data_IF_498060707280
#
_entry.id   IF_498060707280
#
_cell.length_a   1.000
_cell.length_b   1.000
_cell.length_c   1.000
_cell.angle_alpha   90.00
_cell.angle_beta   90.00
_cell.angle_gamma   90.00
#
_symmetry.space_group_name_H-M   'P 1'
#
loop_
_entity.id
_entity.type
_entity.pdbx_description
1 polymer ?
#
# COMPACT_ATOMS: atom_id res chain seq x y z
N UNK A 1 -8.50 28.86 -18.21
CA UNK A 1 -7.34 27.79 -18.17
C UNK A 1 -8.09 26.58 -16.94
N UNK A 2 -8.26 27.27 -15.65
CA UNK A 2 -8.28 26.65 -14.40
C UNK A 2 -10.02 26.78 -14.27
N UNK A 3 -10.67 27.62 -14.62
CA UNK A 3 -12.14 27.14 -14.71
C UNK A 3 -13.10 26.53 -15.66
N UNK A 4 -12.68 26.56 -16.56
CA UNK A 4 -12.49 25.77 -17.75
C UNK A 4 -12.39 24.52 -18.11
N UNK A 5 -11.16 23.70 -17.51
CA UNK A 5 -11.78 22.32 -17.09
C UNK A 5 -12.47 21.71 -15.81
N UNK A 6 -12.59 22.54 -14.70
CA UNK A 6 -13.13 22.65 -13.60
C UNK A 6 -14.94 22.48 -14.06
N UNK A 7 -15.54 23.78 -15.32
CA UNK A 7 -16.76 23.43 -15.82
C UNK A 7 -16.82 22.30 -16.49
N UNK A 8 -15.84 21.39 -17.82
CA UNK A 8 -15.82 20.36 -18.17
C UNK A 8 -15.68 19.29 -17.28
N UNK A 9 -15.02 19.45 -15.97
CA UNK A 9 -15.19 18.26 -15.29
C UNK A 9 -16.51 18.32 -14.39
N UNK A 10 -17.03 18.87 -14.26
CA UNK A 10 -18.66 19.31 -13.91
C UNK A 10 -19.61 18.86 -14.55
N UNK A 11 -19.54 18.96 -16.13
CA UNK A 11 -20.15 18.48 -16.70
C UNK A 11 -20.65 17.20 -17.00
N UNK A 12 -19.18 17.27 -17.35
CA UNK A 12 -19.02 15.23 -17.32
C UNK A 12 -19.48 14.13 -16.49
N UNK A 13 -18.80 15.09 -15.07
CA UNK A 13 -19.56 14.10 -13.68
C UNK A 13 -20.97 14.53 -13.51
N UNK A 14 -21.64 15.08 -14.29
CA UNK A 14 -23.44 15.35 -13.99
C UNK A 14 -23.63 14.15 -15.34
N UNK A 15 -23.04 13.99 -16.46
CA UNK A 15 -23.48 13.56 -17.62
C UNK A 15 -23.67 11.73 -17.01
N UNK A 16 -22.39 10.92 -16.08
CA UNK A 16 -22.05 9.72 -15.92
C UNK A 16 -23.26 9.69 -15.21
N UNK A 17 -24.37 10.11 -14.26
CA UNK A 17 -24.76 9.93 -13.72
C UNK A 17 -26.57 10.50 -14.50
N UNK A 18 -26.36 10.59 -15.38
CA UNK A 18 -27.87 10.73 -16.36
C UNK A 18 -28.11 12.59 -15.63
N UNK A 19 -27.85 13.43 -14.77
CA UNK A 19 -27.92 14.39 -14.59
C UNK A 19 -27.92 16.01 -15.41
N UNK A 20 -29.07 16.34 -15.77
CA UNK A 20 -28.64 17.82 -16.64
C UNK A 20 -28.28 18.84 -15.84
N UNK A 21 -27.57 19.68 -15.58
CA UNK A 21 -27.34 20.76 -14.70
C UNK A 21 -27.73 22.03 -15.29
N UNK A 22 -29.21 22.50 -15.05
CA UNK A 22 -29.72 23.63 -15.79
C UNK A 22 -28.75 24.62 -16.01
N UNK A 23 -28.68 25.42 -17.33
CA UNK A 23 -27.90 26.54 -17.19
C UNK A 23 -27.38 27.54 -16.17
N UNK A 24 -28.76 27.64 -15.59
CA UNK A 24 -28.87 29.03 -14.76
C UNK A 24 -28.06 28.88 -13.19
N UNK A 25 -27.76 27.42 -12.91
CA UNK A 25 -27.04 26.82 -12.09
C UNK A 25 -25.63 25.93 -12.12
N UNK A 26 -25.06 26.48 -13.33
CA UNK A 26 -24.17 25.79 -13.78
C UNK A 26 -22.80 26.77 -12.60
N UNK A 27 -23.42 27.82 -12.46
CA UNK A 27 -22.45 28.77 -11.46
C UNK A 27 -22.67 28.89 -10.03
N UNK A 28 -23.10 28.38 -10.00
CA UNK A 28 -23.44 27.83 -8.36
C UNK A 28 -23.31 26.72 -8.03
N UNK A 29 -23.09 25.70 -8.63
CA UNK A 29 -22.43 24.24 -9.02
C UNK A 29 -20.72 24.49 -8.63
N UNK A 30 -20.22 25.60 -10.01
CA UNK A 30 -18.96 25.49 -10.11
C UNK A 30 -18.32 26.08 -8.55
N UNK A 31 -19.30 27.38 -8.17
CA UNK A 31 -18.73 27.70 -6.56
C UNK A 31 -18.81 26.95 -5.77
N UNK A 32 -19.57 26.20 -5.41
CA UNK A 32 -19.92 25.12 -4.54
C UNK A 32 -18.85 23.89 -4.89
N UNK A 33 -18.35 23.63 -5.89
CA UNK A 33 -17.47 22.68 -6.00
C UNK A 33 -15.67 23.16 -6.07
N UNK A 34 -15.86 24.14 -6.05
CA UNK A 34 -14.44 24.78 -6.36
C UNK A 34 -13.83 24.92 -4.64
N UNK A 35 -15.71 25.20 -3.68
CA UNK A 35 -14.87 25.53 -2.26
C UNK A 35 -14.86 24.11 -1.78
N UNK A 36 -15.16 23.13 -2.00
CA UNK A 36 -15.29 21.98 -1.94
C UNK A 36 -13.87 21.07 -2.07
N UNK A 37 -13.19 21.54 -2.93
CA UNK A 37 -12.14 20.82 -3.87
C UNK A 37 -10.85 21.64 -3.04
N UNK A 38 -11.16 23.16 -2.64
CA UNK A 38 -10.24 23.94 -1.98
C UNK A 38 -10.08 22.90 -0.56
N UNK A 39 -11.13 22.48 0.15
CA UNK A 39 -11.30 22.06 1.53
C UNK A 39 -10.39 20.64 0.93
N UNK A 40 -10.00 19.67 -0.08
CA UNK A 40 -9.99 18.64 -0.41
C UNK A 40 -8.39 18.79 -0.94
N UNK A 41 -8.23 19.59 -1.07
CA UNK A 41 -7.08 20.08 -1.24
C UNK A 41 -5.92 20.01 0.02
N UNK A 42 -6.42 20.71 0.88
CA UNK A 42 -5.59 21.09 1.80
C UNK A 42 -5.86 19.74 2.94
N UNK A 43 -6.88 19.06 2.81
CA UNK A 43 -6.64 17.69 3.83
C UNK A 43 -5.00 16.51 2.75
N UNK A 44 -5.39 16.56 1.90
CA UNK A 44 -4.82 16.16 0.56
C UNK A 44 -2.99 16.81 0.53
N UNK A 45 -2.68 17.67 1.06
CA UNK A 45 -1.58 17.96 1.43
C UNK A 45 -0.87 17.86 2.76
N UNK A 46 -1.68 17.63 3.66
CA UNK A 46 -1.30 16.95 5.24
C UNK A 46 -0.58 15.49 4.53
N UNK A 47 0.56 15.70 5.40
CA UNK A 47 1.12 14.27 5.46
C UNK A 47 0.10 13.01 6.32
N UNK A 48 0.39 11.86 5.05
CA UNK A 48 -0.53 10.31 5.92
C UNK A 48 -0.22 10.01 7.07
N UNK A 49 -0.67 9.62 7.75
CA UNK A 49 -0.75 8.94 9.39
C UNK A 49 -0.48 7.30 8.66
N UNK A 50 0.69 6.94 9.23
CA UNK A 50 1.16 5.74 8.24
C UNK A 50 2.25 4.70 9.73
N UNK A 51 1.81 3.63 9.82
CA UNK A 51 3.36 2.62 10.99
C UNK A 51 4.62 3.19 10.28
N UNK A 52 5.18 3.17 11.01
CA UNK A 52 6.78 3.36 11.07
C UNK A 52 7.40 2.03 10.88
N UNK A 53 7.94 1.81 9.89
CA UNK A 53 9.02 0.51 10.04
C UNK A 53 10.06 0.22 10.75
N UNK A 54 10.32 -0.30 12.04
CA UNK A 54 11.76 -0.40 12.56
C UNK A 54 12.81 -1.15 11.68
N UNK A 55 13.29 -0.28 10.68
CA UNK A 55 14.01 -1.00 9.47
C UNK A 55 15.71 -1.32 10.34
N UNK A 56 15.73 -0.39 10.99
CA UNK A 56 17.42 -0.69 11.93
C UNK A 56 17.60 -2.03 12.52
N UNK A 57 16.44 -2.33 13.58
CA UNK A 57 16.17 -3.35 14.07
C UNK A 57 16.06 -4.59 13.08
N UNK A 58 15.17 -4.24 12.13
CA UNK A 58 14.33 -5.30 11.15
C UNK A 58 15.01 -5.07 9.82
N UNK A 59 16.25 -5.19 9.52
CA UNK A 59 16.70 -4.95 7.93
C UNK A 59 16.16 -5.87 7.07
N UNK A 60 15.76 -5.45 6.17
CA UNK A 60 15.55 -6.10 5.01
C UNK A 60 16.74 -6.95 4.24
N UNK A 61 16.98 -8.04 4.27
CA UNK A 61 17.67 -8.68 3.37
C UNK A 61 17.56 -9.72 2.33
N UNK A 62 18.26 -9.45 1.18
CA UNK A 62 18.14 -10.52 0.16
C UNK A 62 16.68 -10.29 -0.15
N UNK A 63 16.24 -9.03 -0.22
CA UNK A 63 14.21 -9.56 -1.41
C UNK A 63 14.91 -9.56 -2.88
N UNK A 64 14.26 -10.56 -2.85
CA UNK A 64 14.37 -10.96 -5.14
C UNK A 64 13.07 -12.30 -5.02
N UNK A 65 12.72 -12.00 -6.31
CA UNK A 65 12.01 -12.68 -6.83
C UNK A 65 13.13 -13.92 -7.01
N UNK A 66 12.62 -15.44 -6.23
CA UNK A 66 13.26 -16.65 -6.35
C UNK A 66 13.33 -17.18 -7.79
N UNK A 67 14.30 -18.03 -8.53
CA UNK A 67 14.31 -19.18 -9.43
C UNK A 67 13.49 -19.81 -9.39
N UNK A 68 13.21 -20.39 -10.52
CA UNK A 68 12.23 -21.45 -10.59
C UNK A 68 12.44 -22.70 -9.82
N UNK A 69 14.03 -23.43 -9.78
CA UNK A 69 14.84 -23.89 -8.75
C UNK A 69 14.26 -23.87 -7.37
N UNK A 70 14.14 -23.07 -7.23
CA UNK A 70 14.16 -22.57 -5.29
C UNK A 70 12.55 -22.64 -5.08
N UNK A 71 11.75 -22.28 -6.33
CA UNK A 71 10.61 -22.17 -6.34
C UNK A 71 9.62 -23.07 -6.64
N UNK A 72 10.00 -24.26 -6.88
CA UNK A 72 9.18 -25.61 -7.68
C UNK A 72 7.55 -25.59 -7.61
N UNK A 73 6.89 -25.15 -6.36
CA UNK A 73 5.50 -24.64 -6.20
C UNK A 73 5.25 -23.61 -6.49
N UNK A 74 5.93 -22.37 -6.85
CA UNK A 74 5.22 -21.39 -6.91
C UNK A 74 4.61 -20.31 -6.22
N UNK A 75 4.89 -20.66 -4.65
CA UNK A 75 4.26 -20.41 -3.55
C UNK A 75 4.75 -19.16 -3.66
N UNK A 76 6.30 -18.40 -3.51
CA UNK A 76 6.95 -17.73 -3.37
C UNK A 76 6.61 -16.65 -3.99
N UNK A 77 6.20 -15.34 -4.08
CA UNK A 77 6.05 -14.13 -5.07
C UNK A 77 7.79 -13.18 -4.60
N UNK A 78 8.08 -13.19 -3.42
CA UNK A 78 9.17 -12.69 -3.04
C UNK A 78 9.76 -13.57 -2.01
N UNK A 79 11.17 -13.61 -1.93
CA UNK A 79 12.03 -13.94 -0.99
C UNK A 79 12.39 -12.70 -0.44
N UNK A 80 12.86 -12.61 1.35
CA UNK A 80 13.23 -11.58 2.10
C UNK A 80 13.90 -12.08 3.58
N UNK A 81 14.87 -11.93 3.93
CA UNK A 81 15.11 -12.23 5.65
C UNK A 81 15.01 -11.26 6.06
N UNK A 82 13.95 -11.41 7.34
CA UNK A 82 13.86 -10.43 8.20
C UNK A 82 13.67 -10.48 9.44
N UNK A 83 14.52 -10.24 10.37
CA UNK A 83 14.22 -10.53 11.84
C UNK A 83 15.66 -11.76 11.66
N UNK A 84 16.47 -11.91 11.58
CA UNK A 84 17.79 -13.19 11.60
C UNK A 84 18.82 -12.03 12.22
N UNK A 85 18.74 -10.42 11.80
CA UNK A 85 19.89 -9.88 12.24
C UNK A 85 19.61 -9.33 13.63
N UNK A 86 17.89 -8.92 13.61
CA UNK A 86 17.49 -8.31 14.57
C UNK A 86 17.08 -8.98 16.21
N UNK A 87 17.60 -8.39 17.15
CA UNK A 87 17.02 -8.83 18.41
C UNK A 87 15.03 -8.61 18.93
N UNK A 88 14.40 -9.34 19.17
CA UNK A 88 13.07 -9.36 19.51
C UNK A 88 13.01 -8.59 20.42
N UNK A 89 12.43 -7.35 20.58
CA UNK A 89 12.51 -6.04 21.17
C UNK A 89 10.86 -6.78 22.53
N UNK A 90 9.87 -7.02 22.31
CA UNK A 90 8.83 -7.94 23.10
C UNK A 90 8.80 -8.85 23.79
N UNK A 91 9.05 -9.72 22.89
CA UNK A 91 9.12 -11.45 23.00
C UNK A 91 9.71 -12.48 22.88
N UNK A 92 10.10 -13.71 23.30
CA UNK A 92 10.65 -14.88 21.97
C UNK A 92 9.80 -15.75 21.65
N UNK A 93 8.13 -15.59 21.60
CA UNK A 93 7.34 -16.65 21.86
C UNK A 93 7.52 -17.00 19.90
N UNK A 94 7.97 -16.61 19.48
CA UNK A 94 8.10 -17.05 17.62
C UNK A 94 10.06 -17.09 17.72
N UNK A 95 10.18 -17.45 18.61
CA UNK A 95 11.96 -17.80 18.45
C UNK A 95 12.02 -18.91 17.62
N UNK A 96 12.88 -18.38 16.45
CA UNK A 96 13.46 -20.21 15.72
C UNK A 96 11.83 -20.49 14.67
N UNK A 97 11.49 -19.46 14.87
CA UNK A 97 10.07 -19.77 13.11
C UNK A 97 10.68 -18.99 12.31
N UNK A 98 9.54 -19.84 11.03
CA UNK A 98 9.96 -18.87 10.08
C UNK A 98 8.51 -19.02 9.66
N UNK A 99 8.37 -17.29 9.09
CA UNK A 99 6.74 -16.97 8.70
C UNK A 99 6.94 -16.33 7.43
N UNK A 100 5.76 -16.97 6.30
CA UNK A 100 5.59 -16.33 4.78
C UNK A 100 4.39 -15.36 5.04
N UNK A 101 4.33 -14.63 4.79
CA UNK A 101 3.01 -13.90 4.76
C UNK A 101 2.27 -13.80 3.04
N UNK A 102 1.19 -13.38 3.29
CA UNK A 102 0.20 -13.47 2.25
C UNK A 102 0.63 -12.14 1.35
N UNK A 103 0.99 -11.97 0.13
CA UNK A 103 1.42 -11.18 -0.97
C UNK A 103 0.61 -10.09 -0.78
N UNK A 104 -0.65 -9.94 -0.43
CA UNK A 104 -1.76 -8.53 -0.08
C UNK A 104 -1.19 -8.12 1.14
N UNK A 105 -0.23 -8.90 2.05
CA UNK A 105 0.33 -8.19 3.14
C UNK A 105 1.19 -7.59 3.18
N UNK A 106 1.28 -6.28 3.64
CA UNK A 106 2.20 -5.09 3.02
C UNK A 106 3.62 -5.58 4.13
N UNK A 107 4.98 -5.04 3.49
CA UNK A 107 6.07 -5.53 4.26
C UNK A 107 6.97 -4.67 3.46
N UNK A 108 7.57 -3.55 4.62
CA UNK A 108 7.96 -2.37 4.01
C UNK A 108 9.31 -2.80 3.14
N UNK A 109 9.80 -1.94 1.95
CA UNK A 109 10.81 -2.13 1.11
C UNK A 109 10.15 -3.75 0.21
N UNK A 110 9.53 -4.59 0.43
CA UNK A 110 9.35 -5.61 -0.68
C UNK A 110 8.19 -5.64 -1.34
N UNK A 111 8.28 -5.34 -2.87
CA UNK A 111 7.26 -5.53 -3.25
C UNK A 111 6.07 -6.54 -3.28
N UNK A 112 4.95 -5.95 -3.78
CA UNK A 112 3.44 -6.22 -3.85
C UNK A 112 3.16 -7.10 -5.10
N UNK A 113 2.71 -8.07 -5.50
CA UNK A 113 2.18 -8.68 -6.99
C UNK A 113 0.35 -8.59 -6.62
N UNK A 114 -0.31 -8.74 -5.48
CA UNK A 114 -0.97 -9.01 -5.52
C UNK A 114 -1.78 -10.22 -6.17
N UNK A 115 -1.61 -10.87 -6.82
CA UNK A 115 -1.83 -12.13 -7.91
C UNK A 115 -2.46 -11.10 -8.46
N UNK A 116 -2.38 -10.09 -9.22
CA UNK A 116 -3.15 -9.85 -10.68
C UNK A 116 -2.95 -8.95 -11.40
N UNK A 117 -2.48 -9.24 -12.62
CA UNK A 117 -1.68 -7.32 -13.88
C UNK A 117 -2.45 -6.16 -13.28
N UNK A 118 -3.50 -5.57 -12.37
CA UNK A 118 -4.18 -4.67 -12.19
C UNK A 118 -3.09 -3.78 -11.57
N UNK A 119 -2.11 -4.10 -10.78
CA UNK A 119 -1.75 -3.37 -9.99
C UNK A 119 0.21 -3.73 -10.59
N UNK A 120 0.85 -2.77 -10.69
CA UNK A 120 2.37 -2.83 -10.86
C UNK A 120 3.07 -1.97 -10.11
N UNK A 121 4.14 -2.70 -9.78
CA UNK A 121 5.39 -2.11 -8.99
C UNK A 121 5.14 -1.61 -7.90
N UNK A 122 4.21 -1.72 -7.42
CA UNK A 122 3.82 -1.25 -5.61
C UNK A 122 4.70 -1.49 -4.56
N UNK A 123 5.58 -0.69 -3.99
CA UNK A 123 6.46 -1.52 -3.08
C UNK A 123 5.77 -0.43 -1.63
N UNK A 124 5.34 -1.30 -0.48
CA UNK A 124 4.84 -0.97 0.52
C UNK A 124 5.98 -0.01 1.33
N UNK A 125 5.38 1.24 1.98
CA UNK A 125 6.76 2.21 3.26
C UNK A 125 6.49 1.60 4.24
N UNK A 126 5.41 0.51 4.55
CA UNK A 126 5.13 0.16 5.47
C UNK A 126 4.79 -1.00 6.10
N UNK A 127 5.24 -1.62 7.31
CA UNK A 127 4.61 -2.84 7.65
C UNK A 127 3.18 -3.20 8.33
N UNK A 128 2.56 -3.91 7.95
CA UNK A 128 1.22 -4.22 8.08
C UNK A 128 1.57 -4.94 10.02
N UNK A 129 0.87 -4.53 10.60
CA UNK A 129 0.91 -4.54 12.19
C UNK A 129 1.04 -6.13 12.68
N UNK A 130 0.73 -6.95 11.87
CA UNK A 130 0.56 -8.47 11.68
C UNK A 130 2.20 -8.85 12.04
N UNK A 131 3.01 -8.06 10.71
CA UNK A 131 4.35 -8.41 10.43
C UNK A 131 5.41 -7.81 11.39
N UNK A 132 5.22 -6.53 12.13
CA UNK A 132 5.63 -5.71 13.38
C UNK A 132 5.18 -6.81 14.63
N UNK A 133 4.13 -7.45 14.82
CA UNK A 133 4.09 -8.23 16.03
C UNK A 133 4.94 -9.30 15.63
N UNK A 134 4.51 -9.84 14.78
CA UNK A 134 5.99 -11.52 14.81
C UNK A 134 7.22 -11.23 14.44
N UNK A 135 7.66 -10.11 14.21
CA UNK A 135 9.43 -9.63 14.21
C UNK A 135 9.93 -9.09 15.66
N UNK A 136 8.64 -8.15 16.38
CA UNK A 136 8.69 -8.06 17.77
C UNK A 136 8.73 -9.57 18.87
N UNK A 137 7.77 -10.00 18.48
CA UNK A 137 8.02 -11.58 19.09
C UNK A 137 8.97 -12.70 18.80
N UNK A 138 10.47 -12.58 18.12
CA UNK A 138 11.52 -13.24 17.67
C UNK A 138 10.90 -14.23 16.78
N UNK A 139 10.05 -13.83 15.53
CA UNK A 139 9.98 -14.66 14.32
C UNK A 139 11.02 -13.98 12.99
N UNK A 140 10.88 -14.32 12.31
CA UNK A 140 11.46 -14.31 11.26
C UNK A 140 10.23 -14.34 10.02
N UNK A 141 10.50 -13.37 9.32
CA UNK A 141 9.79 -13.25 7.76
C UNK A 141 10.59 -13.78 6.90
N UNK A 142 10.42 -14.49 6.09
CA UNK A 142 11.18 -15.61 4.99
C UNK A 142 10.83 -15.06 3.47
N UNK A 143 9.28 -14.01 3.24
CA UNK A 143 9.23 -14.28 1.94
C UNK A 143 7.58 -13.92 2.36
N UNK A 144 7.10 -13.92 0.69
CA UNK A 144 5.95 -13.19 1.06
C UNK A 144 5.33 -14.33 -0.36
N UNK A 145 4.32 -14.81 0.24
CA UNK A 145 3.86 -15.96 -0.40
C UNK A 145 2.86 -15.69 -1.20
N UNK A 146 2.69 -15.87 -2.54
CA UNK A 146 1.42 -15.64 -3.50
C UNK A 146 0.16 -15.77 -3.45
N UNK A 147 -0.86 -14.93 -3.70
CA UNK A 147 -2.35 -14.96 -3.83
C UNK A 147 -3.13 -14.86 -5.04
N UNK A 148 -4.01 -15.38 -4.90
CA UNK A 148 -5.18 -15.70 -6.05
C UNK A 148 -4.90 -15.03 -7.19
#
# INVERSE_FOLDING_TARGET
MASDKLLSEMRSAASRINFKIPQQHEKDYLIFLSQSNAGIEKLMAQPDYKPIPDLNTYPRVNVRQPPSIENPLRAWAWRADIGSLGAATLGKLLSGKQVGVKDSICVAEVPLLFGTDAFEGYVPEVDATVVTRVLENGGRIAGKAVCE
#
